data_IF_026869073204
#
_entry.id   IF_026869073204
#
_cell.length_a   1.000
_cell.length_b   1.000
_cell.length_c   1.000
_cell.angle_alpha   90.00
_cell.angle_beta   90.00
_cell.angle_gamma   90.00
#
_symmetry.space_group_name_H-M   'P 1'
#
loop_
_entity.id
_entity.type
_entity.pdbx_description
1 polymer ?
#
# COMPACT_ATOMS: atom_id res chain seq x y z
N UNK A 1 -18.07 -8.33 10.74
CA UNK A 1 -17.08 -7.89 11.90
C UNK A 1 -16.08 -7.78 10.20
N UNK A 2 -15.42 -6.47 10.05
CA UNK A 2 -14.24 -6.54 9.16
C UNK A 2 -13.36 -6.84 9.69
N UNK A 3 -12.53 -8.39 9.54
CA UNK A 3 -11.22 -9.00 9.80
C UNK A 3 -10.32 -8.53 9.42
N UNK A 4 -9.88 -7.15 8.57
CA UNK A 4 -8.65 -7.27 7.15
C UNK A 4 -8.73 -5.80 8.15
N UNK A 5 -7.90 -5.28 7.53
CA UNK A 5 -7.55 -3.93 7.57
C UNK A 5 -7.66 -3.18 6.38
N UNK A 6 -8.09 -1.89 6.64
CA UNK A 6 -8.06 -1.30 4.83
C UNK A 6 -6.82 -0.21 4.84
N UNK A 7 -6.02 -0.12 4.17
CA UNK A 7 -5.25 0.42 3.87
C UNK A 7 -5.26 1.57 2.57
N UNK A 8 -4.49 2.68 2.47
CA UNK A 8 -4.15 3.06 1.47
C UNK A 8 -2.75 3.63 1.18
N UNK A 9 -2.18 3.34 0.20
CA UNK A 9 -0.66 4.06 -0.42
C UNK A 9 -1.24 5.14 -1.40
N UNK A 10 -0.26 6.09 -0.99
CA UNK A 10 0.16 6.81 -1.81
C UNK A 10 1.60 7.00 -2.28
N UNK A 11 2.04 6.37 -3.92
CA UNK A 11 2.93 6.32 -3.87
C UNK A 11 3.51 7.45 -4.76
N UNK A 12 3.72 8.48 -3.76
CA UNK A 12 4.53 9.89 -3.84
C UNK A 12 5.90 10.04 -4.80
N UNK A 13 6.41 10.68 -5.65
CA UNK A 13 8.29 10.76 -5.99
C UNK A 13 9.02 11.52 -4.75
N UNK A 14 8.36 11.94 -3.92
CA UNK A 14 9.10 12.33 -2.53
C UNK A 14 8.72 12.06 -1.27
N UNK A 15 7.87 11.36 -1.35
CA UNK A 15 7.22 10.72 -0.19
C UNK A 15 5.92 9.22 -0.34
N UNK A 16 6.29 8.77 0.71
CA UNK A 16 5.07 7.51 0.45
C UNK A 16 4.54 7.64 1.86
N UNK A 17 3.24 7.96 1.66
CA UNK A 17 2.24 8.06 2.20
C UNK A 17 1.46 6.67 2.56
N UNK A 18 0.69 6.46 4.27
CA UNK A 18 0.28 5.22 4.55
C UNK A 18 -1.45 5.81 5.03
N UNK A 19 -1.98 5.60 4.88
CA UNK A 19 -3.62 6.30 5.80
C UNK A 19 -4.00 4.48 6.19
N UNK A 20 -4.62 4.56 7.15
CA UNK A 20 -5.44 2.94 7.70
C UNK A 20 -6.71 3.72 8.21
N UNK A 21 -7.70 2.82 7.52
CA UNK A 21 -8.69 3.54 7.70
C UNK A 21 -9.34 3.37 9.15
N UNK A 22 -9.35 4.94 9.92
CA UNK A 22 -9.80 4.58 11.36
C UNK A 22 -8.74 5.01 12.35
N UNK A 23 -7.56 4.83 11.40
CA UNK A 23 -6.14 5.94 12.73
C UNK A 23 -6.00 7.07 11.75
N UNK A 24 -6.15 7.43 9.95
CA UNK A 24 -5.55 8.28 9.53
C UNK A 24 -4.29 7.73 8.97
N UNK A 25 -3.16 8.84 9.06
CA UNK A 25 -2.21 8.40 8.29
C UNK A 25 -1.36 8.35 9.23
N UNK A 26 -0.62 6.93 9.11
CA UNK A 26 0.22 6.00 10.18
C UNK A 26 1.50 6.07 9.57
N UNK A 27 2.18 6.18 7.84
CA UNK A 27 3.12 6.14 7.44
C UNK A 27 2.99 7.57 6.95
N UNK A 28 4.55 8.29 6.72
CA UNK A 28 4.94 9.61 6.21
C UNK A 28 6.66 9.18 6.09
N UNK A 29 7.27 8.60 4.94
CA UNK A 29 8.22 8.55 4.83
C UNK A 29 9.09 8.65 3.44
N UNK A 30 10.52 9.42 3.30
CA UNK A 30 10.77 9.67 1.84
C UNK A 30 10.81 8.44 0.97
N UNK A 31 10.47 8.82 -0.56
CA UNK A 31 10.26 6.99 -1.27
C UNK A 31 11.47 6.42 -1.63
N UNK A 32 12.51 7.07 -1.69
CA UNK A 32 14.02 6.67 -1.64
C UNK A 32 14.37 5.55 -0.30
N UNK A 33 13.54 5.43 0.70
CA UNK A 33 13.59 4.39 1.80
C UNK A 33 12.57 3.79 1.88
N UNK A 34 11.82 3.67 1.18
CA UNK A 34 10.51 2.97 1.13
C UNK A 34 10.33 1.72 0.62
N UNK A 35 10.24 0.83 0.89
CA UNK A 35 10.39 -0.47 0.68
C UNK A 35 8.45 -1.19 0.79
N UNK A 36 7.90 -1.95 -0.09
CA UNK A 36 6.49 -1.95 0.02
C UNK A 36 6.22 -3.22 1.13
N UNK A 37 7.68 -3.69 1.14
CA UNK A 37 7.29 -4.61 2.63
C UNK A 37 7.32 -4.81 3.98
N UNK A 38 8.25 -3.04 4.18
CA UNK A 38 8.35 -2.31 5.39
C UNK A 38 6.95 -1.89 5.79
N UNK A 39 6.33 -1.22 4.11
CA UNK A 39 5.54 -0.56 4.28
C UNK A 39 4.07 -1.00 4.77
N UNK A 40 3.92 -2.05 4.35
CA UNK A 40 3.00 -2.71 4.57
C UNK A 40 2.92 -3.11 5.87
N UNK A 41 4.23 -4.09 6.17
CA UNK A 41 4.12 -4.07 7.59
C UNK A 41 4.26 -3.50 8.39
N UNK A 42 4.47 -2.44 8.36
CA UNK A 42 4.64 -1.12 9.32
C UNK A 42 3.00 -0.86 9.46
N UNK A 43 2.36 -0.61 8.42
CA UNK A 43 0.61 -0.45 8.80
C UNK A 43 0.00 -1.36 9.50
N UNK A 44 0.06 -2.51 9.01
CA UNK A 44 -0.43 -3.96 9.34
C UNK A 44 -0.56 -3.85 11.03
N UNK A 45 0.83 -3.35 12.00
CA UNK A 45 0.67 -3.52 13.18
C UNK A 45 1.04 -4.70 13.63
N UNK A 46 1.19 -5.13 15.10
CA UNK A 46 1.04 -6.01 15.38
C UNK A 46 -0.04 -6.64 16.40
N UNK A 47 -0.19 -7.87 16.55
CA UNK A 47 0.07 -9.24 15.78
C UNK A 47 -0.46 -9.15 14.62
N UNK A 48 0.13 -9.94 13.28
CA UNK A 48 -0.40 -10.00 12.05
C UNK A 48 -0.95 -10.68 12.06
N UNK A 49 -2.51 -11.00 12.62
CA UNK A 49 -3.15 -12.21 12.47
C UNK A 49 -4.15 -12.33 10.95
N UNK A 50 -4.22 -10.87 10.60
CA UNK A 50 -4.78 -10.98 9.24
C UNK A 50 -3.75 -10.09 8.15
N UNK A 51 -3.79 -9.94 7.09
CA UNK A 51 -3.66 -9.67 6.14
C UNK A 51 -4.24 -8.73 5.70
N UNK A 52 -3.60 -7.87 5.24
CA UNK A 52 -4.59 -6.17 5.11
C UNK A 52 -4.99 -5.97 3.51
N UNK A 53 -6.28 -5.50 3.02
CA UNK A 53 -6.28 -5.03 1.79
C UNK A 53 -6.30 -3.36 1.44
N UNK A 54 -5.71 -3.38 0.50
CA UNK A 54 -4.60 -2.47 0.00
C UNK A 54 -5.22 -2.09 -1.11
N UNK A 55 -5.58 -0.58 -1.26
CA UNK A 55 -5.25 0.52 -2.36
C UNK A 55 -4.53 1.34 -2.56
N UNK A 56 -3.47 1.53 -3.96
CA UNK A 56 -2.72 2.08 -4.07
C UNK A 56 -2.97 3.24 -5.22
N UNK A 57 -2.62 4.37 -5.18
CA UNK A 57 -2.25 5.20 -6.21
C UNK A 57 -1.42 4.69 -7.32
N UNK A 58 -1.64 5.34 -8.53
CA UNK A 58 -0.56 4.86 -9.45
C UNK A 58 -0.74 6.10 -10.61
N UNK A 59 0.60 6.70 -10.83
CA UNK A 59 0.17 7.58 -12.56
C UNK A 59 -0.80 7.06 -13.33
N UNK A 60 -1.72 7.68 -13.80
CA UNK A 60 -2.15 7.64 -15.18
C UNK A 60 -1.61 6.83 -16.20
N UNK A 61 -0.19 7.11 -16.44
CA UNK A 61 0.18 6.92 -17.43
C UNK A 61 1.06 5.41 -17.50
N UNK A 62 0.58 4.62 -16.34
CA UNK A 62 1.08 3.59 -15.96
C UNK A 62 1.02 2.20 -17.13
N UNK A 63 1.69 1.50 -17.63
CA UNK A 63 1.70 0.38 -18.59
C UNK A 63 1.04 -0.87 -17.68
N UNK A 64 0.12 -1.50 -18.23
CA UNK A 64 -0.26 -2.94 -17.47
C UNK A 64 0.87 -3.82 -17.24
N UNK A 65 2.10 -3.69 -17.71
CA UNK A 65 3.21 -4.83 -17.39
C UNK A 65 3.34 -4.24 -15.95
N UNK A 66 3.68 -2.57 -15.42
CA UNK A 66 4.17 -1.81 -14.59
C UNK A 66 3.03 -2.23 -13.85
N UNK A 67 1.50 -1.97 -13.94
CA UNK A 67 0.38 -2.22 -13.23
C UNK A 67 0.42 -3.69 -12.39
N UNK A 68 1.08 -5.06 -13.06
CA UNK A 68 1.40 -6.11 -12.86
C UNK A 68 2.20 -6.54 -11.84
N UNK A 69 3.16 -5.38 -11.81
CA UNK A 69 4.42 -5.82 -11.27
C UNK A 69 3.87 -4.99 -9.71
N UNK A 70 3.55 -4.22 -9.77
CA UNK A 70 2.98 -3.50 -8.70
C UNK A 70 2.52 -4.04 -7.47
N UNK A 71 1.33 -4.96 -8.29
CA UNK A 71 0.18 -5.48 -7.65
C UNK A 71 1.14 -6.97 -6.75
N UNK A 72 1.83 -7.46 -7.77
CA UNK A 72 2.35 -8.57 -7.30
C UNK A 72 3.98 -8.66 -6.30
N UNK A 73 3.73 -7.56 -5.85
CA UNK A 73 5.13 -6.68 -5.45
C UNK A 73 3.85 -6.49 -4.00
N UNK A 74 3.11 -6.07 -4.07
CA UNK A 74 2.35 -5.21 -3.12
C UNK A 74 1.55 -6.82 -2.24
N UNK A 75 1.50 -7.76 -3.11
CA UNK A 75 0.76 -9.05 -3.15
C UNK A 75 1.53 -9.84 -2.07
N UNK A 76 3.51 -10.04 -2.94
CA UNK A 76 4.46 -10.37 -1.73
C UNK A 76 4.75 -9.73 -0.53
N UNK A 77 4.78 -8.73 -0.77
CA UNK A 77 4.99 -7.69 0.80
C UNK A 77 3.58 -8.03 2.07
N UNK A 78 2.62 -9.08 1.54
CA UNK A 78 2.10 -9.45 2.20
C UNK A 78 0.39 -9.04 2.66
N UNK A 79 0.28 -7.81 1.22
CA UNK A 79 -1.48 -7.48 1.09
C UNK A 79 -2.00 -9.07 0.71
N UNK A 80 -3.77 -9.10 1.21
CA UNK A 80 -4.60 -9.40 1.03
C UNK A 80 -5.13 -10.07 -0.33
N UNK A 81 -5.12 -8.67 -0.59
CA UNK A 81 -5.73 -8.05 -2.28
C UNK A 81 -5.67 -6.51 -2.27
N UNK A 82 -5.00 -6.12 -3.77
CA UNK A 82 -4.77 -5.00 -4.08
C UNK A 82 -5.42 -4.38 -5.28
N UNK A 83 -5.77 -3.34 -4.77
CA UNK A 83 -6.79 -2.43 -5.87
C UNK A 83 -5.94 -1.21 -6.13
N UNK A 84 -5.53 -0.77 -7.62
CA UNK A 84 -4.46 0.19 -8.14
C UNK A 84 -6.03 0.86 -8.49
N UNK A 85 -5.80 3.17 -8.01
CA UNK A 85 -6.45 3.41 -8.87
C UNK A 85 -5.55 4.76 -9.77
N UNK A 86 -5.93 5.61 -10.55
CA UNK A 86 -5.61 6.46 -11.04
C UNK A 86 -5.40 7.62 -10.50
N UNK A 87 -3.95 8.51 -10.36
CA UNK A 87 -3.71 9.82 -9.96
C UNK A 87 -4.79 10.58 -11.00
N UNK A 88 -5.45 11.11 -10.17
CA UNK A 88 -6.24 12.40 -11.07
C UNK A 88 -4.98 13.64 -12.42
#
# INVERSE_FOLDING_TARGET
>A
MMLSRKIGIDLGTSTVRIYVKGEGIVVNEPSGVATLHHLIGKANGRPRLFKPDVVMSVPSAVTSGERRAVTAAAMAAGARQVWLIDEP
#
